data_IF_223663680061
#
_entry.id   IF_223663680061
#
_cell.length_a   1.000
_cell.length_b   1.000
_cell.length_c   1.000
_cell.angle_alpha   90.00
_cell.angle_beta   90.00
_cell.angle_gamma   90.00
#
_symmetry.space_group_name_H-M   'P 1'
#
loop_
_entity.id
_entity.type
_entity.pdbx_description
1 polymer ?
#
# COMPACT_ATOMS: atom_id res chain seq x y z
N UNK A 1 3.49 17.48 -2.35
CA UNK A 1 2.78 16.36 -1.87
C UNK A 1 3.80 16.28 -0.59
N UNK A 2 2.32 15.42 -0.03
CA UNK A 2 3.14 14.26 1.50
C UNK A 2 3.42 13.21 1.03
N UNK A 3 4.63 13.12 1.92
CA UNK A 3 5.15 11.81 2.00
C UNK A 3 5.34 11.36 3.16
N UNK A 4 4.54 9.60 2.88
CA UNK A 4 4.47 9.21 4.40
C UNK A 4 5.99 8.07 4.35
N UNK A 5 6.77 7.94 5.26
CA UNK A 5 7.87 6.84 5.43
C UNK A 5 8.63 6.84 6.33
N UNK A 6 8.44 5.30 6.81
CA UNK A 6 8.70 4.77 7.90
C UNK A 6 10.41 5.09 8.36
N UNK A 7 10.55 5.56 9.63
CA UNK A 7 11.88 5.60 9.84
C UNK A 7 13.05 4.68 9.64
N UNK A 8 12.56 3.59 9.82
CA UNK A 8 13.77 2.16 9.71
C UNK A 8 13.53 1.82 8.62
N UNK A 9 13.31 2.96 7.22
CA UNK A 9 13.56 2.43 6.21
C UNK A 9 14.86 3.04 5.36
N UNK A 10 15.53 2.60 3.99
CA UNK A 10 16.64 2.75 3.09
C UNK A 10 15.88 2.59 1.73
N UNK A 11 15.50 4.42 1.30
CA UNK A 11 15.08 4.49 0.16
C UNK A 11 15.77 4.39 -0.99
N UNK A 12 15.79 3.51 -1.71
CA UNK A 12 16.99 3.05 -2.79
C UNK A 12 16.34 3.46 -4.45
N UNK A 13 17.44 3.40 -5.06
CA UNK A 13 17.11 3.61 -6.67
C UNK A 13 16.56 4.66 -6.75
N UNK A 14 16.31 5.80 -6.22
CA UNK A 14 15.85 7.05 -6.58
C UNK A 14 14.42 6.77 -6.31
N UNK A 15 14.09 5.97 -5.93
CA UNK A 15 12.70 5.96 -5.29
C UNK A 15 11.63 6.68 -5.82
N UNK A 16 11.61 7.36 -4.37
CA UNK A 16 11.01 9.23 -4.40
C UNK A 16 11.09 9.93 -6.13
N UNK A 17 11.85 10.11 -6.60
CA UNK A 17 11.88 10.70 -8.22
C UNK A 17 11.34 10.04 -9.11
N UNK A 18 10.91 8.55 -9.05
CA UNK A 18 10.50 7.65 -9.59
C UNK A 18 9.01 7.91 -9.53
N UNK A 19 8.53 7.65 -8.17
CA UNK A 19 6.92 7.75 -7.64
C UNK A 19 6.39 9.39 -7.70
N UNK A 20 7.24 10.18 -7.72
CA UNK A 20 6.94 11.64 -8.43
C UNK A 20 6.52 11.66 -9.60
N UNK A 21 7.23 11.32 -10.48
CA UNK A 21 7.38 11.23 -11.85
C UNK A 21 5.92 10.32 -12.32
N UNK A 22 5.92 8.92 -11.74
CA UNK A 22 4.75 8.01 -11.79
C UNK A 22 3.67 8.76 -11.42
N UNK A 23 3.41 9.54 -10.39
CA UNK A 23 2.31 10.55 -9.87
C UNK A 23 1.90 11.36 -10.56
N UNK A 24 2.71 11.73 -11.54
CA UNK A 24 2.20 13.20 -12.72
C UNK A 24 1.93 13.02 -13.48
N UNK A 25 2.41 11.28 -14.12
CA UNK A 25 1.60 10.33 -15.07
C UNK A 25 0.59 10.34 -14.80
N UNK A 26 -0.17 9.65 -13.79
CA UNK A 26 -0.99 8.86 -12.97
C UNK A 26 -2.02 9.30 -11.89
N UNK A 27 -2.35 11.05 -12.11
CA UNK A 27 -2.79 12.06 -11.30
C UNK A 27 -4.00 11.41 -10.78
N UNK A 28 -4.68 10.75 -11.24
CA UNK A 28 -6.28 10.27 -10.99
C UNK A 28 -6.67 8.90 -9.69
N UNK A 29 -4.90 8.66 -9.45
CA UNK A 29 -4.90 7.45 -8.32
C UNK A 29 -5.03 8.29 -7.05
N UNK A 30 -4.65 9.46 -6.93
CA UNK A 30 -4.18 10.29 -5.92
C UNK A 30 -3.83 9.92 -4.60
N UNK A 31 -3.13 8.77 -4.57
CA UNK A 31 -2.66 7.53 -3.52
C UNK A 31 -1.66 7.00 -4.46
N UNK A 32 -0.47 6.75 -4.05
CA UNK A 32 0.97 6.28 -4.53
C UNK A 32 1.72 5.41 -3.94
N UNK A 33 1.99 4.64 -3.97
CA UNK A 33 3.00 2.98 -3.19
C UNK A 33 3.76 2.86 -3.88
N UNK A 34 5.10 2.04 -3.63
CA UNK A 34 5.70 1.46 -4.13
C UNK A 34 6.24 -0.28 -3.16
N UNK A 35 6.49 -1.17 -4.48
CA UNK A 35 7.52 -2.17 -3.81
C UNK A 35 8.74 -2.03 -2.80
N UNK A 36 8.04 -2.85 -1.51
CA UNK A 36 9.27 -2.76 -0.55
C UNK A 36 9.45 -4.33 -0.25
N UNK A 37 10.62 -4.04 0.15
CA UNK A 37 11.87 -5.28 0.57
C UNK A 37 11.94 -5.50 1.61
N UNK A 38 12.33 -6.67 2.46
CA UNK A 38 13.06 -6.78 3.53
C UNK A 38 14.61 -6.58 3.26
N UNK A 39 14.94 -6.62 4.16
CA UNK A 39 16.48 -5.99 4.58
C UNK A 39 17.21 -7.46 3.42
N UNK A 40 17.04 -8.43 3.63
CA UNK A 40 17.45 -9.90 2.63
C UNK A 40 16.91 -9.78 1.42
N UNK A 41 16.19 -8.79 0.83
CA UNK A 41 15.53 -8.68 -0.52
C UNK A 41 14.45 -9.04 -0.70
N UNK A 42 13.47 -10.06 0.36
CA UNK A 42 12.51 -10.65 -0.24
C UNK A 42 11.35 -9.39 -0.28
N UNK A 43 10.49 -9.96 -0.53
CA UNK A 43 9.20 -9.00 -0.83
C UNK A 43 8.69 -9.06 0.57
N UNK A 44 8.18 -7.72 0.80
CA UNK A 44 7.25 -7.27 2.44
C UNK A 44 6.08 -7.35 1.56
N UNK A 45 5.10 -8.29 2.15
CA UNK A 45 3.60 -8.07 1.56
C UNK A 45 2.69 -7.28 2.31
N UNK A 46 3.02 -6.62 3.04
CA UNK A 46 2.37 -5.71 3.99
C UNK A 46 2.52 -4.10 3.12
N UNK A 47 3.09 -4.04 1.93
CA UNK A 47 3.43 -2.95 1.10
C UNK A 47 2.27 -2.70 0.37
N UNK A 48 1.13 -3.54 0.60
CA UNK A 48 -0.39 -2.57 0.12
C UNK A 48 -0.93 -4.10 0.56
N UNK A 49 -2.69 -4.09 0.27
CA UNK A 49 -3.26 -5.30 0.63
C UNK A 49 -4.70 -4.68 -0.36
N UNK A 50 -5.97 -5.66 -0.02
CA UNK A 50 -7.29 -5.63 -0.48
C UNK A 50 -8.29 -5.31 1.18
N UNK A 51 -8.72 -4.35 1.03
CA UNK A 51 -9.47 -3.86 2.03
C UNK A 51 -10.36 -5.40 2.45
N UNK A 52 -10.64 -5.36 3.64
CA UNK A 52 -11.73 -6.68 4.38
C UNK A 52 -12.72 -6.55 3.74
N UNK A 53 -13.25 -7.68 3.75
CA UNK A 53 -14.53 -8.05 2.76
C UNK A 53 -15.02 -9.15 3.75
N UNK A 54 -16.63 -9.52 4.31
CA UNK A 54 -16.75 -10.76 4.70
C UNK A 54 -15.96 -12.17 4.28
N UNK A 55 -15.80 -11.89 2.75
CA UNK A 55 -15.37 -13.08 2.03
C UNK A 55 -13.73 -13.37 2.51
N UNK A 56 -12.92 -12.52 2.57
CA UNK A 56 -11.64 -12.92 2.94
C UNK A 56 -11.52 -12.85 4.28
N UNK A 57 -12.43 -12.48 4.97
CA UNK A 57 -12.46 -12.81 6.56
C UNK A 57 -12.35 -14.17 7.00
N UNK A 58 -13.45 -14.56 5.76
CA UNK A 58 -13.85 -15.90 6.42
C UNK A 58 -12.95 -16.61 6.07
N UNK A 59 -12.46 -16.60 4.76
CA UNK A 59 -11.02 -17.57 3.96
C UNK A 59 -10.13 -17.80 5.44
N UNK A 60 -9.48 -16.22 6.07
CA UNK A 60 -8.62 -16.22 7.14
C UNK A 60 -8.94 -17.00 8.30
N UNK A 61 -10.10 -16.87 8.83
CA UNK A 61 -10.60 -17.46 10.21
C UNK A 61 -10.90 -18.91 9.68
N UNK A 62 -10.77 -19.06 8.60
CA UNK A 62 -10.93 -21.10 8.17
C UNK A 62 -9.81 -21.45 8.35
N UNK A 63 -8.51 -20.85 7.83
CA UNK A 63 -7.12 -21.12 7.54
C UNK A 63 -7.33 -21.51 6.61
N UNK A 64 -8.19 -21.40 5.14
CA UNK A 64 -7.94 -21.63 3.95
C UNK A 64 -7.29 -20.44 3.04
N UNK A 65 -6.65 -19.48 3.54
CA UNK A 65 -6.03 -18.46 2.82
C UNK A 65 -4.71 -18.93 3.30
N UNK A 66 -4.51 -19.55 4.27
CA UNK A 66 -2.96 -20.28 4.56
C UNK A 66 -2.93 -21.62 3.69
N UNK A 67 -3.96 -22.31 3.57
CA UNK A 67 -3.59 -23.37 2.50
C UNK A 67 -3.32 -23.27 0.54
N UNK A 68 -4.00 -21.85 0.65
CA UNK A 68 -4.14 -21.63 -0.71
C UNK A 68 -3.58 -19.84 -0.91
N UNK A 69 -2.00 -19.79 -0.85
CA UNK A 69 -1.58 -18.35 -0.62
C UNK A 69 -1.84 -17.99 -1.61
N UNK A 70 -1.05 -18.77 -2.90
CA UNK A 70 -1.50 -17.94 -4.02
C UNK A 70 -2.61 -18.49 -4.84
N UNK A 71 -3.52 -18.29 -4.42
CA UNK A 71 -5.36 -18.03 -4.74
C UNK A 71 -5.38 -16.64 -4.66
N UNK A 72 -5.89 -15.88 -6.13
CA UNK A 72 -6.78 -14.89 -6.09
C UNK A 72 -8.17 -14.91 -4.98
N UNK A 73 -8.98 -16.06 -5.40
CA UNK A 73 -10.13 -16.25 -4.70
C UNK A 73 -9.66 -16.50 -2.91
N UNK A 74 -9.49 -17.71 -2.86
CA UNK A 74 -9.25 -17.98 -0.92
C UNK A 74 -7.78 -17.00 -0.38
N UNK A 75 -7.32 -16.05 -1.24
CA UNK A 75 -6.06 -15.37 -0.46
C UNK A 75 -6.22 -13.87 -1.55
N UNK A 76 -7.25 -13.22 -1.53
CA UNK A 76 -7.70 -11.98 -2.07
C UNK A 76 -7.29 -11.01 -1.51
N UNK A 77 -6.57 -10.75 0.03
CA UNK A 77 -6.17 -9.89 0.34
C UNK A 77 -4.95 -9.42 0.10
N UNK A 78 -3.99 -10.51 0.12
CA UNK A 78 -2.62 -10.74 -0.70
C UNK A 78 -2.76 -10.39 -1.76
N UNK A 79 -3.26 -10.61 -2.37
CA UNK A 79 -3.46 -10.67 -3.85
C UNK A 79 -3.11 -12.36 -4.89
N UNK A 80 -3.45 -12.76 -3.91
CA UNK A 80 -3.45 -14.60 -4.64
C UNK A 80 -2.00 -14.54 -4.77
N UNK A 81 -0.82 -14.02 -3.96
CA UNK A 81 0.52 -14.15 -4.12
C UNK A 81 1.30 -13.11 -5.62
N UNK A 82 0.79 -12.00 -6.23
CA UNK A 82 1.31 -11.26 -6.11
C UNK A 82 2.49 -10.38 -6.11
N UNK A 83 3.69 -10.65 -6.88
CA UNK A 83 5.10 -10.11 -6.41
C UNK A 83 5.26 -8.91 -6.61
N UNK A 84 4.07 -8.12 -6.71
CA UNK A 84 4.07 -6.48 -7.04
C UNK A 84 5.09 -5.90 -7.95
N UNK A 85 5.55 -6.98 -9.15
CA UNK A 85 6.13 -6.51 -10.16
C UNK A 85 5.48 -5.79 -11.46
N UNK A 86 4.39 -5.37 -11.40
CA UNK A 86 3.57 -4.72 -12.04
C UNK A 86 3.18 -3.59 -11.32
N UNK A 87 2.35 -2.46 -12.39
CA UNK A 87 1.53 -1.40 -11.98
C UNK A 87 0.20 -1.97 -11.19
N UNK A 88 -0.40 -1.80 -10.62
CA UNK A 88 -1.65 -2.21 -10.02
C UNK A 88 -2.47 -1.39 -8.84
N UNK A 89 -3.77 -1.01 -9.08
CA UNK A 89 -4.84 -0.32 -8.43
C UNK A 89 -4.51 -1.61 -6.91
N UNK A 90 -4.90 -0.87 -6.00
CA UNK A 90 -5.05 -1.22 -4.44
C UNK A 90 -5.87 -1.04 -3.79
N UNK A 91 -6.58 -1.77 -2.95
CA UNK A 91 -7.43 -1.01 -1.55
C UNK A 91 -6.38 -0.30 -0.56
N UNK A 92 -5.79 -0.51 -0.53
CA UNK A 92 -4.76 0.10 0.67
C UNK A 92 -3.44 0.23 0.46
N UNK A 93 -3.21 1.39 0.34
CA UNK A 93 -1.20 0.97 0.36
C UNK A 93 -0.47 1.50 1.61
N UNK A 94 0.58 0.94 2.17
CA UNK A 94 1.12 0.80 3.49
C UNK A 94 1.76 2.63 3.78
N UNK A 95 1.89 2.64 4.74
CA UNK A 95 2.29 4.32 5.24
C UNK A 95 3.63 4.04 5.42
N UNK A 96 4.22 3.09 5.04
CA UNK A 96 5.51 2.95 5.03
C UNK A 96 6.17 3.90 4.02
N UNK A 97 5.30 3.40 2.85
CA UNK A 97 5.90 4.34 1.59
C UNK A 97 4.86 4.73 0.82
N UNK A 98 3.94 5.55 1.45
CA UNK A 98 3.28 6.06 0.53
C UNK A 98 3.12 7.64 0.11
N UNK A 99 2.72 8.17 -0.89
CA UNK A 99 2.61 9.71 -1.28
C UNK A 99 1.02 9.88 -1.61
N UNK A 100 0.53 11.13 -0.97
CA UNK A 100 -0.26 11.80 -1.49
C UNK A 100 -0.66 13.41 -2.01
N UNK A 101 -1.15 13.77 -2.74
CA UNK A 101 -1.23 15.47 -3.01
C UNK A 101 -1.82 16.31 -1.56
N UNK A 102 -0.65 17.10 -1.22
CA UNK A 102 -1.12 17.77 -0.17
C UNK A 102 -2.81 18.24 -0.31
N UNK A 103 -3.13 18.84 -0.96
CA UNK A 103 -4.65 19.42 -1.18
C UNK A 103 -5.62 18.07 -0.67
N UNK A 104 -5.30 17.05 -0.98
CA UNK A 104 -5.99 16.05 -0.94
C UNK A 104 -6.13 15.44 0.56
N UNK A 105 -4.44 15.36 0.88
CA UNK A 105 -4.26 15.01 2.50
C UNK A 105 -5.17 16.37 3.32
N UNK A 106 -4.97 17.36 3.34
CA UNK A 106 -5.73 18.23 4.06
C UNK A 106 -7.17 18.15 3.98
N UNK A 107 -7.68 17.78 2.82
CA UNK A 107 -9.32 17.47 2.28
C UNK A 107 -9.99 16.49 3.03
N UNK A 108 -8.77 15.32 3.08
CA UNK A 108 -9.25 14.55 4.23
C UNK A 108 -9.09 14.49 5.78
N UNK A 109 -8.59 15.95 6.25
CA UNK A 109 -7.70 15.87 7.61
C UNK A 109 -6.51 14.92 7.88
N UNK A 110 -6.08 14.52 7.10
CA UNK A 110 -4.73 13.78 7.82
C UNK A 110 -5.51 12.55 7.95
N UNK A 111 -4.71 11.54 8.98
CA UNK A 111 -4.72 10.85 9.78
C UNK A 111 -5.63 11.21 10.65
N UNK A 112 -7.34 9.95 11.27
CA UNK A 112 -8.22 9.95 11.88
C UNK A 112 -7.43 9.92 13.16
N UNK A 113 -7.02 10.49 13.93
CA UNK A 113 -6.45 10.53 15.63
C UNK A 113 -7.33 9.41 16.27
N UNK A 114 -8.49 8.75 16.02
CA UNK A 114 -8.72 7.59 16.61
C UNK A 114 -8.12 6.35 16.52
N UNK A 115 -7.09 6.18 15.54
CA UNK A 115 -6.15 5.25 15.38
C UNK A 115 -4.82 5.53 16.07
N UNK A 116 -4.92 4.83 17.14
CA UNK A 116 -3.69 5.36 17.93
C UNK A 116 -2.32 4.82 17.28
N UNK A 117 -2.57 3.58 17.04
CA UNK A 117 -1.29 2.81 16.41
C UNK A 117 -1.86 1.23 14.79
N UNK A 118 -1.43 1.71 13.78
CA UNK A 118 -2.51 0.46 12.95
C UNK A 118 -3.65 1.02 12.13
N UNK A 119 -4.13 1.10 10.85
CA UNK A 119 -5.39 1.06 10.13
C UNK A 119 -5.43 3.01 9.93
N UNK A 120 -4.66 3.56 10.36
CA UNK A 120 -4.47 4.74 9.84
C UNK A 120 -4.34 5.02 8.62
N UNK A 121 -3.57 4.16 7.85
CA UNK A 121 -3.60 4.47 6.41
C UNK A 121 -4.59 3.12 5.61
N UNK A 122 -4.67 2.23 6.34
CA UNK A 122 -6.44 2.11 5.47
C UNK A 122 -7.54 2.71 5.80
N UNK A 123 -7.86 3.28 6.98
CA UNK A 123 -8.66 4.57 6.85
C UNK A 123 -8.74 5.45 5.87
N UNK A 124 -7.20 6.26 5.82
CA UNK A 124 -7.26 6.91 4.49
C UNK A 124 -7.28 6.55 3.50
N UNK A 125 -7.23 5.54 3.23
CA UNK A 125 -7.01 5.14 1.64
C UNK A 125 -8.69 4.74 1.53
N UNK A 126 -9.45 4.36 1.94
CA UNK A 126 -10.27 3.98 2.29
C UNK A 126 -11.65 5.21 1.90
N UNK A 127 -11.45 6.32 2.96
CA UNK A 127 -11.46 7.78 2.64
C UNK A 127 -11.29 8.32 1.48
N UNK A 128 -10.08 8.30 0.68
CA UNK A 128 -9.70 8.83 -0.39
C UNK A 128 -10.96 7.96 -1.75
N UNK A 129 -10.68 7.13 -1.41
CA UNK A 129 -11.46 6.43 -2.62
C UNK A 129 -12.93 6.60 -2.52
N UNK A 130 -13.83 6.71 -1.26
CA UNK A 130 -14.95 7.71 -1.42
C UNK A 130 -14.87 9.04 -2.65
N UNK A 131 -13.86 9.41 -2.36
CA UNK A 131 -13.66 10.95 -3.40
C UNK A 131 -13.40 10.83 -4.57
N UNK A 132 -12.95 9.32 -5.01
CA UNK A 132 -12.76 9.09 -6.34
C UNK A 132 -10.92 8.77 -6.90
N UNK A 133 -10.74 8.51 -5.53
CA UNK A 133 -9.27 7.95 -5.32
C UNK A 133 -9.11 6.42 -6.10
N UNK A 134 -8.05 5.98 -6.64
CA UNK A 134 -7.53 4.72 -6.94
C UNK A 134 -6.30 4.55 -6.76
N UNK A 135 -6.02 3.65 -5.24
CA UNK A 135 -4.47 4.10 -4.73
C UNK A 135 -3.29 2.83 -5.96
N UNK A 136 -2.88 3.23 -6.07
CA UNK A 136 -2.25 2.70 -7.30
C UNK A 136 -0.04 2.08 -6.63
N UNK A 137 -0.25 0.91 -6.84
CA UNK A 137 1.17 0.58 -6.28
C UNK A 137 2.15 0.49 -7.83
N UNK A 138 3.75 1.09 -7.54
CA UNK A 138 4.45 0.82 -8.72
C UNK A 138 5.40 -0.15 -8.41
N UNK A 139 5.68 -0.91 -9.54
CA UNK A 139 6.20 -1.94 -9.40
C UNK A 139 7.51 -2.20 -9.25
N UNK A 140 8.60 -1.03 -9.30
CA UNK A 140 9.97 -0.91 -9.09
C UNK A 140 10.01 -1.00 -7.59
N UNK A 141 11.35 -1.58 -7.16
CA UNK A 141 12.15 -1.28 -5.93
C UNK A 141 11.99 -0.17 -5.40
N UNK A 142 11.38 0.05 -4.06
CA UNK A 142 11.67 1.41 -3.92
C UNK A 142 12.35 1.49 -2.28
N UNK A 143 12.15 0.25 -1.64
CA UNK A 143 12.90 0.90 -0.45
C UNK A 143 12.94 -0.66 -0.10
N UNK A 144 14.05 -0.61 1.10
CA UNK A 144 14.06 -1.78 1.77
C UNK A 144 13.67 -1.28 3.79
N UNK A 145 13.38 -2.47 4.25
CA UNK A 145 12.71 -1.98 5.41
C UNK A 145 13.43 -3.08 6.60
N UNK A 146 13.49 -2.29 7.51
CA UNK A 146 13.96 -2.98 9.03
C UNK A 146 15.50 -3.43 8.72
N UNK A 147 16.19 -2.23 8.18
CA UNK A 147 17.60 -2.19 7.93
C UNK A 147 18.12 -1.47 9.07
N UNK A 148 17.69 -1.47 9.97
CA UNK A 148 18.34 -0.87 11.39
C UNK A 148 18.23 -1.49 12.60
#
# INVERSE_FOLDING_TARGET
>A
YVLLLNPDTVVTDRAIDRLIAFAQANRRALIWGGRTLFADGSLNPASCWQRITPWNLAMRVTGIAALFPRSALFNPEAFGGWPRDTVREVDIVSGCFLMIPRAVWQALGGFDPTFFMYGEEADLCLRARRIGARPTVLAHQMMLWGVA
#
